data_IF_905103896267
#
_entry.id   IF_905103896267
#
_cell.length_a   1.000
_cell.length_b   1.000
_cell.length_c   1.000
_cell.angle_alpha   90.00
_cell.angle_beta   90.00
_cell.angle_gamma   90.00
#
_symmetry.space_group_name_H-M   'P 1'
#
loop_
_entity.id
_entity.type
_entity.pdbx_description
1 polymer ?
#
# COMPACT_ATOMS: atom_id res chain seq x y z
N UNK A 1 -5.74 20.76 -14.51
CA UNK A 1 -4.44 19.84 -14.69
C UNK A 1 -4.20 20.26 -16.54
N UNK A 2 -2.67 20.11 -15.84
CA UNK A 2 -1.57 20.64 -17.01
C UNK A 2 -1.87 19.38 -17.92
N UNK A 3 -1.69 19.57 -19.49
CA UNK A 3 -1.73 17.93 -20.22
C UNK A 3 -0.64 17.06 -19.50
N UNK A 4 0.49 17.70 -19.02
CA UNK A 4 1.70 16.92 -18.68
C UNK A 4 1.07 15.74 -17.39
N UNK A 5 0.39 16.65 -16.79
CA UNK A 5 -0.09 15.75 -15.35
C UNK A 5 -1.15 14.87 -15.50
N UNK A 6 -2.14 15.06 -16.68
CA UNK A 6 -2.69 13.86 -17.07
C UNK A 6 -1.78 12.46 -17.34
N UNK A 7 -0.95 12.88 -18.45
CA UNK A 7 -0.46 11.77 -19.13
C UNK A 7 0.24 11.25 -17.57
N UNK A 8 0.93 11.89 -17.04
CA UNK A 8 2.15 11.03 -15.79
C UNK A 8 0.68 10.25 -15.04
N UNK A 9 -0.53 11.19 -14.98
CA UNK A 9 -1.32 10.17 -14.28
C UNK A 9 -1.63 9.02 -14.67
N UNK A 10 -2.45 8.69 -15.79
CA UNK A 10 -2.82 7.68 -16.57
C UNK A 10 -1.46 6.90 -16.67
N UNK A 11 -0.26 7.22 -16.65
CA UNK A 11 1.18 6.20 -16.88
C UNK A 11 1.04 5.65 -15.59
N UNK A 12 1.07 5.94 -14.29
CA UNK A 12 0.82 5.88 -12.80
C UNK A 12 -0.19 4.87 -12.92
N UNK A 13 -1.26 5.00 -13.42
CA UNK A 13 -2.80 4.07 -13.29
C UNK A 13 -2.32 3.25 -14.53
N UNK A 14 -1.43 3.09 -15.48
CA UNK A 14 -1.51 1.77 -15.75
C UNK A 14 -0.36 1.30 -15.70
N UNK A 15 0.91 1.57 -15.05
CA UNK A 15 1.90 0.92 -14.39
C UNK A 15 1.33 0.10 -12.90
N UNK A 16 0.45 0.81 -12.56
CA UNK A 16 0.00 0.04 -11.09
C UNK A 16 -0.93 -1.10 -11.76
N UNK A 17 -1.99 -0.94 -12.56
CA UNK A 17 -2.76 -2.13 -12.62
C UNK A 17 -1.60 -3.23 -13.27
N UNK A 18 -0.85 -3.08 -14.44
CA UNK A 18 0.42 -3.91 -14.75
C UNK A 18 1.00 -4.42 -13.64
N UNK A 19 1.18 -3.95 -12.66
CA UNK A 19 2.02 -4.25 -11.12
C UNK A 19 1.03 -5.57 -11.08
N UNK A 20 -0.50 -5.59 -10.59
CA UNK A 20 -1.17 -6.79 -10.28
C UNK A 20 -0.84 -8.43 -10.87
N UNK A 21 -0.80 -7.77 -12.26
CA UNK A 21 -0.44 -8.56 -13.24
C UNK A 21 1.20 -9.63 -13.25
N UNK A 22 1.74 -8.76 -12.75
CA UNK A 22 3.32 -8.96 -12.69
C UNK A 22 3.24 -9.79 -11.36
N UNK A 23 2.65 -9.86 -10.26
CA UNK A 23 2.55 -10.39 -8.99
C UNK A 23 2.34 -11.41 -9.28
N UNK A 24 1.13 -11.49 -9.60
CA UNK A 24 0.00 -12.70 -10.24
C UNK A 24 1.10 -13.61 -10.52
N UNK A 25 1.83 -13.40 -11.76
CA UNK A 25 2.65 -14.03 -12.91
C UNK A 25 3.86 -14.44 -12.00
N UNK A 26 4.73 -13.69 -11.16
CA UNK A 26 5.56 -13.91 -10.34
C UNK A 26 5.55 -14.92 -9.46
N UNK A 27 4.45 -15.14 -8.51
CA UNK A 27 3.62 -15.70 -7.71
C UNK A 27 3.60 -17.67 -8.10
N UNK A 28 3.65 -17.59 -9.14
CA UNK A 28 3.61 -19.19 -10.45
C UNK A 28 4.79 -20.17 -10.11
N UNK A 29 5.70 -19.43 -9.57
CA UNK A 29 6.41 -20.22 -9.47
C UNK A 29 8.12 -19.57 -7.95
N UNK A 30 7.52 -18.72 -7.06
CA UNK A 30 8.25 -18.30 -6.01
C UNK A 30 7.16 -18.00 -4.91
N UNK A 31 7.67 -18.40 -4.13
CA UNK A 31 7.16 -18.10 -2.68
C UNK A 31 6.66 -16.38 -2.41
N UNK A 32 5.47 -16.19 -1.77
CA UNK A 32 5.07 -14.57 -1.56
C UNK A 32 6.33 -13.87 -1.16
N UNK A 33 6.70 -14.56 -0.06
CA UNK A 33 7.98 -13.15 0.92
C UNK A 33 9.00 -13.39 0.03
N UNK A 34 9.74 -14.53 -0.67
CA UNK A 34 11.04 -14.45 -1.26
C UNK A 34 10.46 -13.07 -2.86
N UNK A 35 9.35 -13.49 -3.81
CA UNK A 35 8.86 -12.27 -4.52
C UNK A 35 9.17 -10.92 -3.79
N UNK A 36 9.18 -10.84 -2.55
CA UNK A 36 8.79 -9.03 -2.23
C UNK A 36 9.70 -8.92 -1.62
N UNK A 37 10.83 -9.80 -1.48
CA UNK A 37 11.83 -9.57 -0.82
C UNK A 37 13.01 -9.23 -1.84
N UNK A 38 13.03 -10.38 -3.25
CA UNK A 38 13.79 -9.87 -4.14
C UNK A 38 13.11 -8.58 -4.49
N UNK A 39 11.95 -8.11 -5.01
CA UNK A 39 11.17 -6.93 -5.56
C UNK A 39 11.93 -5.54 -4.60
N UNK A 40 12.15 -5.49 -3.40
CA UNK A 40 12.59 -4.52 -2.48
C UNK A 40 14.24 -4.57 -2.67
N UNK A 41 14.49 -5.78 -2.89
CA UNK A 41 16.24 -5.67 -2.79
C UNK A 41 17.09 -5.18 -4.13
N UNK A 42 15.91 -5.37 -5.42
CA UNK A 42 16.05 -5.04 -6.70
C UNK A 42 15.72 -3.29 -6.44
N UNK A 43 15.17 -2.32 -5.48
CA UNK A 43 14.60 -1.44 -5.48
C UNK A 43 16.03 -0.72 -4.90
N UNK A 44 16.41 -1.33 -3.74
CA UNK A 44 17.21 -0.99 -2.87
C UNK A 44 18.83 -0.85 -3.68
N UNK A 45 19.00 -2.08 -4.28
CA UNK A 45 20.25 -2.24 -5.15
C UNK A 45 20.16 -1.46 -6.67
N UNK A 46 21.23 -0.84 -6.88
CA UNK A 46 22.50 -0.42 -6.96
C UNK A 46 22.12 1.07 -6.06
N UNK A 47 20.54 1.71 -6.16
CA UNK A 47 20.25 2.85 -5.87
C UNK A 47 20.71 3.84 -4.16
N UNK A 48 21.20 2.86 -3.38
CA UNK A 48 21.24 3.08 -1.89
C UNK A 48 22.67 3.67 -1.98
N UNK A 49 23.94 3.65 -2.71
CA UNK A 49 25.14 3.75 -3.38
C UNK A 49 25.10 5.23 -3.62
N UNK A 50 23.77 5.28 -3.94
CA UNK A 50 23.55 7.38 -4.87
C UNK A 50 22.74 7.65 -4.12
N UNK A 51 21.84 7.50 -3.04
CA UNK A 51 21.28 8.15 -2.21
C UNK A 51 21.56 7.92 -0.95
N UNK A 52 21.58 9.57 -0.28
CA UNK A 52 21.75 9.32 0.95
C UNK A 52 21.05 9.04 2.06
N UNK A 53 21.50 8.69 3.42
CA UNK A 53 20.53 8.35 4.12
C UNK A 53 19.31 9.62 4.21
N UNK A 54 18.31 9.68 4.56
CA UNK A 54 17.27 10.59 4.94
C UNK A 54 17.78 11.12 6.58
N UNK A 55 17.83 12.17 6.92
CA UNK A 55 17.57 12.96 7.99
C UNK A 55 16.55 12.72 8.78
N UNK A 56 15.85 11.44 9.03
CA UNK A 56 14.62 11.76 9.74
C UNK A 56 14.86 10.50 11.06
N UNK A 57 14.59 10.61 12.48
CA UNK A 57 14.40 9.86 13.09
C UNK A 57 14.55 8.39 12.85
N UNK A 58 15.10 7.28 13.14
CA UNK A 58 14.56 5.94 13.08
C UNK A 58 13.46 5.39 13.11
N UNK A 59 12.95 5.70 14.04
CA UNK A 59 11.75 4.89 15.08
C UNK A 59 10.80 5.15 13.33
N UNK A 60 10.89 6.46 13.50
CA UNK A 60 9.89 6.67 12.19
C UNK A 60 10.26 5.97 10.64
N UNK A 61 11.53 5.99 10.51
CA UNK A 61 11.62 4.99 8.96
C UNK A 61 11.45 4.05 8.89
N UNK A 62 11.75 3.39 10.49
CA UNK A 62 10.93 1.89 10.90
C UNK A 62 10.22 1.78 10.60
N UNK A 63 9.27 2.64 11.48
CA UNK A 63 7.82 2.62 11.29
C UNK A 63 7.21 2.69 9.78
N UNK A 64 8.18 3.43 8.95
CA UNK A 64 7.24 3.58 7.56
C UNK A 64 7.65 2.56 6.85
N UNK A 65 8.82 1.70 7.13
CA UNK A 65 9.32 0.18 5.82
C UNK A 65 8.95 -0.60 6.91
N UNK A 66 8.68 -0.83 7.82
CA UNK A 66 7.61 -2.22 8.33
C UNK A 66 6.59 -2.22 7.93
N UNK A 67 5.44 -0.83 8.02
CA UNK A 67 4.46 -1.07 7.37
C UNK A 67 3.91 -1.06 6.27
N UNK A 68 4.34 -0.18 5.36
CA UNK A 68 4.21 -0.03 3.61
C UNK A 68 5.51 -0.75 3.06
N UNK A 69 6.60 -1.06 3.16
CA UNK A 69 7.23 -1.78 2.08
C UNK A 69 7.09 -3.26 2.89
N UNK A 70 7.41 -3.89 4.00
CA UNK A 70 7.30 -4.88 4.92
C UNK A 70 5.82 -5.56 4.41
N UNK A 71 5.26 -5.22 5.48
CA UNK A 71 3.49 -5.89 5.92
C UNK A 71 3.15 -5.83 4.96
N UNK A 72 2.04 -4.90 4.13
CA UNK A 72 1.60 -4.16 3.23
C UNK A 72 2.08 -5.34 2.08
N UNK A 73 2.60 -5.31 1.68
CA UNK A 73 2.99 -6.62 0.78
C UNK A 73 3.65 -7.80 0.66
N UNK A 74 3.83 -8.45 1.88
CA UNK A 74 3.80 -9.32 2.50
C UNK A 74 2.20 -9.85 2.57
N UNK A 75 1.30 -9.37 3.03
CA UNK A 75 -0.08 -9.38 3.45
C UNK A 75 -0.50 -9.72 1.55
N UNK A 76 -0.25 -8.72 1.08
CA UNK A 76 -1.23 -8.55 -0.43
C UNK A 76 -0.64 -9.51 -1.07
N UNK A 77 0.65 -10.05 -1.18
CA UNK A 77 1.15 -11.23 -1.46
C UNK A 77 0.90 -12.64 -1.24
N UNK A 78 0.90 -12.91 0.03
CA UNK A 78 0.17 -13.61 0.58
C UNK A 78 -1.08 -13.79 0.42
N UNK A 79 -2.16 -12.89 0.44
CA UNK A 79 -3.41 -12.53 -0.36
C UNK A 79 -3.70 -13.31 -1.40
N UNK A 80 -3.13 -12.69 -2.75
CA UNK A 80 -2.95 -13.40 -3.94
C UNK A 80 -2.71 -14.66 -3.91
N UNK A 81 -1.60 -15.43 -3.10
CA UNK A 81 -1.56 -16.94 -3.55
C UNK A 81 -2.37 -17.83 -2.73
N UNK A 82 -2.81 -17.15 -1.73
CA UNK A 82 -4.07 -17.59 -0.92
C UNK A 82 -5.77 -17.98 -1.75
N UNK A 83 -4.87 -17.33 -3.61
CA UNK A 83 -6.19 -17.33 -4.24
C UNK A 83 -7.40 -15.92 -4.19
N UNK A 84 -7.04 -15.29 -3.80
CA UNK A 84 -7.55 -13.43 -3.64
C UNK A 84 -7.36 -13.07 -5.72
N UNK A 85 -7.79 -12.58 -6.31
CA UNK A 85 -7.80 -12.79 -7.85
C UNK A 85 -7.13 -10.93 -7.61
N UNK A 86 -6.34 -10.78 -8.66
CA UNK A 86 -5.74 -9.74 -8.77
C UNK A 86 -6.03 -8.46 -9.36
N UNK A 87 -6.85 -8.60 -9.74
CA UNK A 87 -7.99 -7.45 -10.14
C UNK A 87 -8.82 -7.02 -8.68
N UNK A 88 -9.46 -7.66 -8.11
CA UNK A 88 -10.12 -7.69 -6.70
C UNK A 88 -9.57 -7.50 -5.60
N UNK A 89 -8.00 -7.43 -5.45
CA UNK A 89 -6.80 -7.39 -4.49
C UNK A 89 -6.62 -6.18 -4.69
N UNK A 90 -6.60 -5.75 -6.11
CA UNK A 90 -6.54 -3.71 -6.48
C UNK A 90 -7.52 -3.60 -6.10
N UNK A 91 -8.68 -3.50 -6.23
CA UNK A 91 -9.77 -3.08 -5.59
C UNK A 91 -10.14 -2.63 -3.74
N UNK A 92 -9.96 -3.79 -3.55
CA UNK A 92 -10.06 -3.75 -2.12
C UNK A 92 -8.97 -3.22 -0.98
N UNK A 93 -7.45 -3.20 -1.96
CA UNK A 93 -6.41 -2.57 -1.11
C UNK A 93 -7.02 -1.14 -1.34
N UNK A 94 -7.60 -0.50 -2.04
CA UNK A 94 -8.18 0.88 -2.22
C UNK A 94 -8.67 1.50 -0.95
N UNK A 95 -9.53 0.12 -0.15
CA UNK A 95 -9.55 0.61 1.68
C UNK A 95 -8.53 1.27 2.25
N UNK A 96 -6.84 1.42 1.99
CA UNK A 96 -6.13 1.85 2.61
C UNK A 96 -6.80 3.59 2.37
N UNK A 97 -7.45 4.18 1.37
CA UNK A 97 -7.31 5.42 1.32
C UNK A 97 -8.64 6.03 2.97
N UNK A 98 -9.41 5.16 2.71
CA UNK A 98 -10.27 5.26 4.18
C UNK A 98 -9.86 4.61 5.88
N UNK A 99 -8.77 4.16 5.65
CA UNK A 99 -8.24 3.36 6.79
C UNK A 99 -7.24 4.93 7.01
N UNK A 100 -6.83 5.02 5.75
CA UNK A 100 -5.49 6.75 5.71
C UNK A 100 -6.11 8.00 6.71
N UNK A 101 -7.31 7.85 6.38
CA UNK A 101 -8.83 8.84 6.40
C UNK A 101 -8.85 9.17 8.23
N UNK A 102 -9.47 7.73 8.45
CA UNK A 102 -9.90 7.52 10.17
C UNK A 102 -8.21 7.40 11.09
N UNK A 103 -7.50 6.61 10.47
CA UNK A 103 -6.01 7.05 10.99
C UNK A 103 -5.79 8.68 11.31
N UNK A 104 -5.66 9.38 10.24
CA UNK A 104 -5.43 10.67 9.86
C UNK A 104 -6.18 11.73 11.40
N UNK A 105 -7.10 11.38 11.47
CA UNK A 105 -8.18 12.08 12.07
C UNK A 105 -8.13 11.43 13.77
N UNK A 106 -7.77 10.42 13.51
CA UNK A 106 -7.81 9.66 15.28
C UNK A 106 -6.01 10.25 15.83
N UNK A 107 -5.39 9.92 14.89
CA UNK A 107 -3.43 10.70 15.44
C UNK A 107 -3.65 12.18 15.29
N UNK A 108 -3.65 12.78 14.30
CA UNK A 108 -3.74 14.47 14.25
C UNK A 108 -4.83 15.08 14.68
N UNK A 109 -5.97 14.37 15.32
CA UNK A 109 -7.04 15.33 15.76
C UNK A 109 -7.93 16.40 14.55
N UNK A 110 -7.57 15.47 13.27
CA UNK A 110 -8.29 16.22 12.05
C UNK A 110 -9.85 15.71 12.10
N UNK A 111 -10.28 17.11 11.83
CA UNK A 111 -11.82 16.87 11.58
C UNK A 111 -12.70 16.43 9.81
N UNK A 112 -13.07 15.43 10.81
CA UNK A 112 -13.77 14.65 9.45
C UNK A 112 -14.68 15.81 8.62
N UNK A 113 -14.78 15.82 6.96
CA UNK A 113 -15.87 16.84 6.66
C UNK A 113 -16.69 15.66 6.21
N UNK A 114 -18.15 16.43 5.83
CA UNK A 114 -19.16 15.35 5.71
C UNK A 114 -19.08 14.82 4.35
N UNK A 115 -18.32 15.29 3.47
CA UNK A 115 -17.96 14.81 2.01
C UNK A 115 -17.05 13.68 2.56
N UNK A 116 -16.04 13.38 3.35
CA UNK A 116 -15.33 12.31 3.87
C UNK A 116 -16.25 11.64 4.27
N UNK A 117 -17.29 11.64 5.27
CA UNK A 117 -17.71 10.80 6.03
C UNK A 117 -18.62 10.32 5.37
N UNK A 118 -19.41 10.42 3.99
CA UNK A 118 -20.01 10.03 3.00
C UNK A 118 -18.93 9.00 2.09
N UNK A 119 -18.07 9.96 1.36
CA UNK A 119 -17.19 8.50 1.12
C UNK A 119 -16.26 7.30 1.74
N UNK A 120 -16.48 7.34 3.19
CA UNK A 120 -16.36 6.64 3.99
C UNK A 120 -17.63 5.56 4.19
N UNK A 121 -18.67 6.04 4.10
CA UNK A 121 -19.95 5.20 4.01
C UNK A 121 -19.96 4.51 2.65
N UNK A 122 -19.33 5.12 1.65
CA UNK A 122 -19.94 4.21 0.50
C UNK A 122 -18.66 3.32 0.06
N UNK A 123 -17.54 3.33 0.87
CA UNK A 123 -16.48 2.63 1.18
C UNK A 123 -16.86 1.26 2.05
N UNK A 124 -17.54 1.51 2.81
CA UNK A 124 -17.97 0.72 3.76
C UNK A 124 -18.65 0.03 3.42
N UNK A 125 -19.85 0.38 2.65
CA UNK A 125 -20.86 -0.62 1.89
C UNK A 125 -20.38 -1.25 0.55
N UNK A 126 -19.28 -0.83 0.04
CA UNK A 126 -18.86 -0.90 -1.34
C UNK A 126 -17.78 -2.97 -0.21
N UNK A 127 -17.48 -2.83 0.61
CA UNK A 127 -16.57 -3.59 1.46
C UNK A 127 -17.29 -4.85 1.52
N UNK A 128 -18.97 -4.06 2.42
CA UNK A 128 -19.93 -5.44 2.73
C UNK A 128 -20.77 -6.23 1.15
N UNK A 129 -20.36 -5.05 0.04
CA UNK A 129 -20.95 -6.18 -0.82
C UNK A 129 -20.21 -7.03 -1.41
N UNK A 130 -18.70 -6.40 -0.98
CA UNK A 130 -17.58 -7.42 -1.87
C UNK A 130 -17.65 -9.10 -0.75
N UNK A 131 -17.75 -8.45 0.64
CA UNK A 131 -17.38 -9.63 1.55
C UNK A 131 -19.14 -10.46 1.02
N UNK A 132 -20.16 -10.15 0.74
CA UNK A 132 -21.68 -11.02 0.42
C UNK A 132 -21.27 -11.86 -0.28
N UNK A 133 -20.74 -11.49 -1.83
CA UNK A 133 -20.24 -11.76 -2.76
C UNK A 133 -19.20 -12.99 -2.47
N UNK A 134 -18.85 -12.66 -1.58
CA UNK A 134 -16.98 -13.83 -1.41
C UNK A 134 -17.88 -14.66 -0.04
N UNK A 135 -18.80 -14.74 0.31
CA UNK A 135 -19.71 -15.69 0.73
C UNK A 135 -20.24 -17.03 0.00
N UNK A 136 -20.75 -16.23 -1.01
CA UNK A 136 -22.12 -16.83 -1.43
C UNK A 136 -21.18 -17.66 -2.86
N UNK A 137 -20.52 -16.75 -3.32
CA UNK A 137 -19.74 -17.23 -4.69
C UNK A 137 -18.25 -17.99 -3.98
N UNK A 138 -18.03 -19.05 -4.99
CA UNK A 138 -17.35 -20.08 -4.15
C UNK A 138 -15.61 -19.68 -5.03
N UNK A 139 -15.59 -18.10 -5.05
CA UNK A 139 -13.98 -17.82 -5.82
C UNK A 139 -13.29 -17.14 -5.38
N UNK A 140 -13.86 -16.72 -3.81
CA UNK A 140 -12.73 -15.75 -3.20
C UNK A 140 -12.57 -16.38 -1.72
N UNK A 141 -11.45 -16.65 -1.44
CA UNK A 141 -11.12 -17.29 -0.19
C UNK A 141 -11.18 -16.38 0.63
N UNK A 142 -11.90 -16.12 2.25
CA UNK A 142 -11.82 -15.10 3.02
C UNK A 142 -10.70 -14.23 3.44
N UNK A 143 -9.91 -16.39 3.65
CA UNK A 143 -8.53 -15.73 4.10
C UNK A 143 -7.52 -14.58 3.24
N UNK A 144 -7.74 -14.79 2.27
CA UNK A 144 -7.08 -13.77 0.84
C UNK A 144 -7.38 -12.41 0.89
N UNK A 145 -9.05 -12.41 1.18
CA UNK A 145 -9.68 -11.27 1.65
C UNK A 145 -9.32 -9.94 2.29
N UNK A 146 -9.38 -11.28 3.79
CA UNK A 146 -8.79 -10.28 4.90
C UNK A 146 -7.44 -10.12 5.00
N UNK A 147 -6.53 -10.55 4.64
CA UNK A 147 -5.12 -10.34 3.86
C UNK A 147 -4.86 -8.83 3.58
N UNK A 148 -5.74 -8.93 2.24
CA UNK A 148 -5.72 -7.64 1.26
C UNK A 148 -6.39 -6.44 2.03
N UNK A 149 -7.38 -6.78 3.21
CA UNK A 149 -7.69 -6.09 4.18
C UNK A 149 -6.56 -5.04 4.96
N UNK A 150 -5.61 -6.15 6.20
CA UNK A 150 -4.52 -6.03 6.49
C UNK A 150 -3.35 -5.15 5.78
N UNK A 151 -3.16 -5.56 4.48
CA UNK A 151 -2.22 -5.15 3.94
C UNK A 151 -2.80 -3.32 3.17
N UNK A 152 -3.72 -3.40 3.22
CA UNK A 152 -4.55 -2.11 3.14
C UNK A 152 -4.77 -1.41 4.61
N UNK A 153 -4.86 -1.69 5.51
CA UNK A 153 -4.44 -1.16 6.85
C UNK A 153 -3.02 -1.17 7.23
N UNK A 154 -2.29 -1.80 6.17
CA UNK A 154 -0.70 -1.52 6.82
C UNK A 154 -0.45 -0.20 5.85
N UNK A 155 -0.79 -0.24 4.98
CA UNK A 155 -0.72 1.02 3.77
C UNK A 155 -1.15 2.10 4.43
N UNK A 156 -1.82 2.16 5.10
CA UNK A 156 -2.96 3.20 5.95
C UNK A 156 -1.64 3.84 7.00
N UNK A 157 -1.26 3.00 7.75
CA UNK A 157 -0.14 3.03 8.74
C UNK A 157 0.62 3.57 8.22
N UNK A 158 1.55 3.14 7.26
CA UNK A 158 2.40 3.59 6.11
C UNK A 158 2.65 5.64 5.91
N UNK A 159 1.53 5.69 5.60
CA UNK A 159 1.29 7.07 5.10
C UNK A 159 0.68 8.26 6.56
N UNK A 160 0.65 7.56 7.39
CA UNK A 160 0.52 8.10 8.73
C UNK A 160 2.39 8.61 9.21
N UNK A 161 2.83 7.45 9.02
CA UNK A 161 4.21 7.70 9.21
C UNK A 161 4.58 8.51 8.42
N UNK A 162 4.66 8.53 7.18
CA UNK A 162 5.07 9.45 6.19
C UNK A 162 4.56 11.07 6.36
N UNK A 163 3.75 11.20 6.57
CA UNK A 163 2.69 12.04 7.36
C UNK A 163 3.45 12.80 8.71
N UNK A 164 3.71 12.09 9.39
CA UNK A 164 4.74 12.36 10.42
C UNK A 164 6.12 12.70 10.11
N UNK A 165 6.71 11.60 9.03
CA UNK A 165 7.96 12.31 8.45
C UNK A 165 8.08 13.69 7.65
N UNK A 166 7.19 13.88 6.81
CA UNK A 166 7.21 15.37 6.29
C UNK A 166 6.67 16.09 7.42
N UNK A 167 6.59 16.51 8.56
CA UNK A 167 5.73 17.52 9.03
C UNK A 167 7.26 17.18 9.96
N UNK A 168 8.11 16.65 10.35
CA UNK A 168 9.43 16.83 10.63
C UNK A 168 10.74 17.02 9.99
N UNK A 169 10.96 16.95 8.83
CA UNK A 169 12.29 17.49 7.98
C UNK A 169 11.58 18.38 6.80
N UNK A 170 12.01 19.46 6.94
CA UNK A 170 12.20 21.07 6.03
C UNK A 170 12.08 20.50 4.09
N UNK A 171 12.96 19.38 4.05
CA UNK A 171 12.65 18.42 2.78
C UNK A 171 13.06 17.69 2.89
N UNK A 172 12.23 16.23 3.18
CA UNK A 172 12.41 15.06 3.04
C UNK A 172 12.50 14.89 1.42
N UNK A 173 13.75 14.22 1.13
CA UNK A 173 13.68 13.92 -0.10
C UNK A 173 12.94 12.20 -0.33
N UNK A 174 11.67 12.22 -1.16
CA UNK A 174 10.84 11.26 -1.03
C UNK A 174 11.53 9.98 -1.49
N UNK A 175 12.39 10.17 -2.67
CA UNK A 175 13.18 9.12 -3.07
C UNK A 175 14.20 8.66 -2.05
N UNK A 176 15.12 9.39 -0.97
CA UNK A 176 15.73 8.55 -0.23
C UNK A 176 15.02 7.58 0.59
N UNK A 177 13.67 8.31 1.49
CA UNK A 177 12.82 7.56 2.05
C UNK A 177 12.62 6.36 1.49
N UNK A 178 11.82 6.13 0.37
CA UNK A 178 11.84 4.81 -0.67
C UNK A 178 12.87 3.80 -0.66
N UNK A 179 14.10 4.73 -0.65
CA UNK A 179 15.27 3.73 -1.36
C UNK A 179 15.85 2.88 0.35
N UNK A 180 15.79 3.78 1.26
CA UNK A 180 16.02 3.13 2.59
C UNK A 180 15.62 1.88 3.37
N UNK A 181 14.20 2.77 3.25
CA UNK A 181 12.42 1.94 3.63
C UNK A 181 12.68 0.60 3.12
N UNK A 182 12.85 0.57 1.53
CA UNK A 182 12.94 -0.79 1.18
C UNK A 182 14.39 -2.26 1.32
N UNK A 183 14.96 -1.65 2.33
CA UNK A 183 15.96 -2.28 2.96
C UNK A 183 15.68 -3.36 4.31
N UNK A 184 13.92 -2.95 4.44
CA UNK A 184 13.86 -3.43 5.78
C UNK A 184 13.12 -4.71 5.12
N UNK A 185 12.12 -5.19 4.61
CA UNK A 185 11.33 -6.20 3.61
C UNK A 185 13.18 -6.89 3.53
#
# INVERSE_FOLDING_TARGET
>A
MSRKDGVLALLVVVVWGLNFVVIKVGLHNMPPLMLAGLRFMLVAFPAIFFVARPKVPLNLLLGYGLTISFAQFAFLFCAINFGMPAGLASLVLQAQAFFTIMLGAFTFGERLHGKQLAGIALAIFGVLVLIEDSLNGQHVAMLGFMLTLAAAFSWACGNIFNKKIMSHSTRPAVMSLVIWSALIP
#
